data_IF_459412671797
#
_entry.id   IF_459412671797
#
_cell.length_a   1.000
_cell.length_b   1.000
_cell.length_c   1.000
_cell.angle_alpha   90.00
_cell.angle_beta   90.00
_cell.angle_gamma   90.00
#
_symmetry.space_group_name_H-M   'P 1'
#
loop_
_entity.id
_entity.type
_entity.pdbx_description
1 polymer ?
#
# COMPACT_ATOMS: atom_id res chain seq x y z
N UNK A 1 -75.03 -31.18 41.80
CA UNK A 1 -73.98 -31.39 40.46
C UNK A 1 -72.92 -30.63 40.75
N UNK A 2 -71.94 -31.07 40.94
CA UNK A 2 -70.61 -30.72 40.70
C UNK A 2 -69.94 -30.98 39.43
N UNK A 3 -69.52 -29.73 38.67
CA UNK A 3 -69.14 -29.03 37.60
C UNK A 3 -67.16 -29.47 37.64
N UNK A 4 -66.38 -30.31 37.52
CA UNK A 4 -65.01 -30.41 37.61
C UNK A 4 -64.48 -29.64 36.20
N UNK A 5 -64.00 -28.37 36.02
CA UNK A 5 -62.84 -28.26 35.61
C UNK A 5 -61.52 -28.94 35.46
N UNK A 6 -60.91 -29.47 34.41
CA UNK A 6 -60.17 -29.61 33.80
C UNK A 6 -58.84 -28.63 33.52
N UNK A 7 -58.02 -28.78 33.88
CA UNK A 7 -57.03 -27.45 33.39
C UNK A 7 -55.95 -28.37 33.07
N UNK A 8 -55.81 -27.92 31.69
CA UNK A 8 -54.70 -28.34 30.98
C UNK A 8 -53.81 -27.67 31.20
N UNK A 9 -52.40 -28.20 31.76
CA UNK A 9 -50.95 -27.47 31.92
C UNK A 9 -50.51 -27.91 30.06
N UNK A 10 -50.12 -26.30 29.20
CA UNK A 10 -49.58 -26.50 28.45
C UNK A 10 -47.84 -26.45 28.55
N UNK A 11 -47.25 -27.52 28.12
CA UNK A 11 -45.82 -27.20 28.44
C UNK A 11 -45.06 -26.69 27.16
N UNK A 12 -44.89 -25.57 27.49
CA UNK A 12 -43.86 -24.77 26.17
C UNK A 12 -42.58 -24.98 26.37
N UNK A 13 -42.13 -25.92 25.40
CA UNK A 13 -40.54 -26.43 24.73
C UNK A 13 -39.90 -25.10 24.27
N UNK A 14 -39.50 -24.34 25.29
CA UNK A 14 -38.40 -23.30 24.22
C UNK A 14 -37.22 -24.49 23.61
N UNK A 15 -37.12 -24.39 22.67
CA UNK A 15 -35.85 -24.83 21.23
C UNK A 15 -34.99 -23.62 21.38
N UNK A 16 -34.14 -23.76 22.11
CA UNK A 16 -33.09 -22.93 22.15
C UNK A 16 -31.90 -23.91 20.70
N UNK A 17 -31.92 -22.65 19.80
CA UNK A 17 -31.29 -22.57 18.74
C UNK A 17 -30.38 -22.89 19.18
N UNK A 18 -28.75 -23.05 18.97
CA UNK A 18 -27.64 -22.89 18.90
C UNK A 18 -27.15 -21.77 18.31
N UNK A 19 -26.68 -20.65 18.62
CA UNK A 19 -26.42 -19.63 17.41
C UNK A 19 -24.87 -20.03 16.95
N UNK A 20 -24.92 -20.16 15.52
CA UNK A 20 -23.74 -20.23 14.88
C UNK A 20 -22.81 -19.04 15.40
N UNK A 21 -22.29 -18.99 16.21
CA UNK A 21 -20.82 -17.52 16.03
C UNK A 21 -20.27 -17.84 14.77
N UNK A 22 -20.25 -17.14 14.15
CA UNK A 22 -19.32 -17.37 12.94
C UNK A 22 -18.06 -16.81 13.30
N UNK A 23 -17.26 -17.62 13.87
CA UNK A 23 -15.77 -17.33 14.59
C UNK A 23 -15.50 -16.52 12.97
N UNK A 24 -15.30 -15.19 13.43
CA UNK A 24 -14.68 -14.24 12.51
C UNK A 24 -13.31 -14.68 12.27
N UNK A 25 -13.06 -15.28 11.61
CA UNK A 25 -11.71 -15.17 11.30
C UNK A 25 -10.60 -14.20 11.37
N UNK A 26 -9.46 -13.96 12.10
CA UNK A 26 -8.85 -12.80 12.42
C UNK A 26 -8.11 -12.55 10.72
N UNK A 27 -8.65 -11.44 10.38
CA UNK A 27 -8.21 -10.84 8.77
C UNK A 27 -6.18 -10.91 8.64
N UNK A 28 -5.98 -12.01 8.03
CA UNK A 28 -4.53 -11.96 7.89
C UNK A 28 -4.35 -10.70 7.45
N UNK A 29 -2.97 -10.25 8.01
CA UNK A 29 -2.47 -8.86 7.60
C UNK A 29 -1.08 -8.98 7.16
N UNK A 30 -1.12 -8.80 5.35
CA UNK A 30 -0.13 -8.72 4.65
C UNK A 30 0.87 -7.52 4.83
N UNK A 31 2.64 -7.78 5.27
CA UNK A 31 3.53 -6.52 5.32
C UNK A 31 3.27 -5.96 3.81
N UNK A 32 3.45 -4.61 3.84
CA UNK A 32 3.59 -3.91 2.48
C UNK A 32 4.79 -3.82 2.17
N UNK A 33 4.96 -4.43 0.77
CA UNK A 33 7.04 -4.85 0.75
C UNK A 33 7.16 -3.80 -0.37
N UNK A 34 6.35 -3.28 -1.38
CA UNK A 34 7.32 -2.42 -2.36
C UNK A 34 6.66 -1.59 -3.32
N UNK A 35 7.37 -0.79 -3.78
CA UNK A 35 6.87 -0.13 -5.08
C UNK A 35 7.44 -0.18 -6.26
N UNK A 36 7.02 -0.30 -7.52
CA UNK A 36 8.14 -0.44 -8.78
C UNK A 36 8.06 1.00 -9.23
N UNK A 37 9.11 1.71 -9.82
CA UNK A 37 8.75 2.96 -10.27
C UNK A 37 9.56 2.77 -12.14
N UNK A 38 8.79 3.16 -12.87
CA UNK A 38 9.41 3.25 -14.29
C UNK A 38 9.95 4.62 -14.39
N UNK A 39 11.36 3.91 -14.71
CA UNK A 39 12.03 5.47 -15.12
C UNK A 39 13.57 5.27 -16.31
N UNK A 40 13.31 6.33 -17.26
CA UNK A 40 14.80 6.13 -17.83
C UNK A 40 16.11 5.42 -17.67
N UNK A 41 16.00 5.84 -16.47
CA UNK A 41 17.63 5.83 -16.19
C UNK A 41 17.62 4.98 -14.67
N UNK A 42 17.38 3.50 -14.72
CA UNK A 42 17.11 2.78 -13.03
C UNK A 42 18.30 3.37 -11.79
N UNK A 43 19.40 3.33 -12.09
CA UNK A 43 20.74 3.10 -11.39
C UNK A 43 20.50 4.90 -11.04
N UNK A 44 20.59 5.85 -12.09
CA UNK A 44 21.03 7.31 -11.99
C UNK A 44 19.78 7.74 -10.55
N UNK A 45 18.35 7.42 -11.39
CA UNK A 45 17.21 7.59 -10.56
C UNK A 45 17.62 6.92 -8.94
N UNK A 46 17.18 5.80 -8.76
CA UNK A 46 17.95 5.42 -7.10
C UNK A 46 19.40 6.01 -6.66
N UNK A 47 20.28 6.09 -7.41
CA UNK A 47 21.19 6.87 -6.56
C UNK A 47 20.98 8.41 -6.04
N UNK A 48 20.10 8.82 -6.97
CA UNK A 48 19.50 10.25 -6.76
C UNK A 48 18.46 10.22 -5.30
N UNK A 49 17.85 9.40 -5.49
CA UNK A 49 16.77 9.10 -4.17
C UNK A 49 17.62 8.69 -2.63
N UNK A 50 18.51 7.71 -3.09
CA UNK A 50 19.15 7.66 -2.14
C UNK A 50 20.03 8.94 -1.61
N UNK A 51 20.68 9.49 -2.26
CA UNK A 51 21.34 11.00 -2.12
C UNK A 51 20.32 12.05 -1.22
N UNK A 52 18.99 12.00 -1.35
CA UNK A 52 17.99 13.34 -1.69
C UNK A 52 17.22 12.87 -0.93
N UNK A 53 16.31 11.54 -0.94
CA UNK A 53 15.25 11.39 0.34
C UNK A 53 15.60 10.14 0.67
N UNK A 54 16.76 9.39 1.03
CA UNK A 54 17.18 8.52 1.48
C UNK A 54 17.04 6.96 1.09
N UNK A 55 17.07 5.65 1.99
CA UNK A 55 17.41 4.75 1.79
C UNK A 55 18.35 3.95 1.54
N UNK A 56 18.92 2.80 1.61
CA UNK A 56 19.96 2.10 1.09
C UNK A 56 20.14 0.92 0.06
N UNK A 57 20.88 0.73 -0.73
CA UNK A 57 21.16 -0.69 -1.78
C UNK A 57 20.98 -1.30 -0.79
N UNK A 58 20.11 -2.38 -1.50
CA UNK A 58 19.92 -3.71 -1.35
C UNK A 58 20.09 -4.40 -2.71
N UNK A 59 20.32 -5.85 -1.81
CA UNK A 59 20.71 -7.12 -3.11
C UNK A 59 22.34 -7.00 -3.62
N UNK A 60 22.82 -6.60 -3.26
CA UNK A 60 24.28 -6.19 -4.41
C UNK A 60 23.99 -5.28 -5.61
N UNK A 61 22.92 -4.78 -5.71
CA UNK A 61 22.35 -4.01 -6.71
C UNK A 61 22.05 -2.38 -6.60
N UNK A 62 22.32 -1.56 -7.61
CA UNK A 62 22.22 0.10 -7.96
C UNK A 62 20.75 0.59 -8.39
N UNK A 63 19.93 -0.49 -8.64
CA UNK A 63 18.63 -0.10 -9.00
C UNK A 63 17.28 -0.07 -8.05
N UNK A 64 17.85 -0.47 -6.71
CA UNK A 64 16.84 -0.25 -6.19
C UNK A 64 17.28 -0.06 -4.65
N UNK A 65 16.32 0.36 -3.46
CA UNK A 65 16.81 1.06 -2.09
C UNK A 65 15.49 0.42 -1.12
N UNK A 66 16.34 -0.02 0.24
CA UNK A 66 15.37 0.01 1.04
C UNK A 66 15.16 0.90 1.79
N UNK A 67 13.91 1.26 2.56
CA UNK A 67 13.40 2.35 3.40
C UNK A 67 12.61 1.54 4.37
N UNK A 68 13.42 1.08 5.32
CA UNK A 68 12.56 0.81 6.70
C UNK A 68 12.87 -1.16 6.17
N UNK A 69 11.37 -1.25 5.75
CA UNK A 69 10.76 -2.41 5.63
C UNK A 69 10.63 -2.50 3.81
N UNK A 70 10.57 -1.49 3.27
CA UNK A 70 9.57 -0.92 1.72
C UNK A 70 10.99 -1.01 0.86
N UNK A 71 10.92 -1.72 -0.08
CA UNK A 71 11.72 -1.53 -1.55
C UNK A 71 10.83 -0.58 -2.08
N UNK A 72 12.06 0.42 -2.72
CA UNK A 72 11.28 1.12 -3.98
C UNK A 72 12.70 0.41 -4.93
N UNK A 73 12.22 0.06 -6.52
CA UNK A 73 12.45 -0.71 -7.04
C UNK A 73 12.76 0.20 -8.70
N UNK A 74 13.60 0.36 -9.38
CA UNK A 74 13.05 1.45 -10.30
C UNK A 74 13.72 0.33 -11.66
N UNK A 75 12.71 0.77 -12.73
CA UNK A 75 12.75 -0.52 -14.26
C UNK A 75 12.93 0.46 -14.87
N UNK A 76 13.32 0.20 -16.02
CA UNK A 76 13.35 0.91 -17.08
C UNK A 76 11.88 0.92 -17.71
N UNK A 77 11.56 2.40 -18.06
CA UNK A 77 10.86 2.84 -18.73
C UNK A 77 10.43 4.39 -19.33
N UNK A 78 11.03 4.47 -20.14
CA UNK A 78 11.55 5.54 -20.87
C UNK A 78 9.91 6.26 -21.32
N UNK A 79 9.25 5.27 -21.92
CA UNK A 79 7.53 5.84 -21.95
C UNK A 79 6.54 6.14 -21.09
N UNK A 80 7.22 5.71 -19.71
CA UNK A 80 6.22 6.07 -18.27
C UNK A 80 5.01 7.15 -18.49
N UNK A 81 3.85 6.90 -18.62
CA UNK A 81 2.97 7.83 -18.36
C UNK A 81 2.85 8.72 -16.84
N UNK A 82 3.35 9.45 -16.64
CA UNK A 82 3.41 10.35 -15.01
C UNK A 82 2.39 9.76 -14.09
N UNK A 83 2.69 9.05 -13.21
CA UNK A 83 1.74 8.90 -12.21
C UNK A 83 0.88 10.47 -11.61
N UNK A 84 0.54 10.72 -11.73
CA UNK A 84 -0.37 12.16 -10.86
C UNK A 84 -1.43 11.90 -11.69
N UNK A 85 -2.46 11.91 -11.00
CA UNK A 85 -3.71 11.89 -11.61
C UNK A 85 -4.16 9.82 -12.02
N UNK A 86 -3.08 9.18 -11.80
CA UNK A 86 -3.66 7.64 -11.64
C UNK A 86 -4.19 7.53 -10.49
N UNK A 87 -4.39 5.80 -10.35
CA UNK A 87 -4.93 5.61 -9.14
C UNK A 87 -3.43 5.24 -7.97
N UNK A 88 -2.55 5.17 -9.00
CA UNK A 88 -1.64 5.43 -7.40
C UNK A 88 -0.74 6.99 -7.92
N UNK A 89 -1.27 7.41 -7.37
CA UNK A 89 -0.87 9.07 -7.61
C UNK A 89 0.30 9.64 -7.53
N UNK A 90 1.20 9.57 -6.09
CA UNK A 90 2.51 9.95 -5.60
C UNK A 90 3.00 8.89 -4.07
N UNK A 91 4.37 9.06 -4.05
CA UNK A 91 4.47 8.32 -3.02
C UNK A 91 4.91 9.95 -2.04
N UNK A 92 4.84 9.28 -0.42
CA UNK A 92 5.02 9.58 0.66
C UNK A 92 6.34 9.47 1.39
N UNK A 93 6.99 10.53 2.13
CA UNK A 93 8.37 10.43 2.58
C UNK A 93 8.58 11.59 3.66
N UNK A 94 8.56 10.84 4.71
CA UNK A 94 8.76 11.77 6.16
C UNK A 94 10.06 11.98 6.54
N UNK A 95 10.59 13.38 6.72
CA UNK A 95 11.59 13.73 7.39
C UNK A 95 11.54 14.83 8.82
N UNK A 96 12.98 14.05 9.28
CA UNK A 96 13.04 15.24 10.98
C UNK A 96 13.36 17.13 10.59
N UNK A 97 13.50 17.45 9.10
CA UNK A 97 13.85 18.80 8.54
C UNK A 97 13.28 18.91 7.28
N UNK A 98 11.97 19.05 7.54
CA UNK A 98 11.36 19.35 5.55
C UNK A 98 11.69 20.78 4.86
N UNK A 99 12.27 21.69 5.67
CA UNK A 99 12.83 22.83 4.80
C UNK A 99 13.90 22.44 4.61
N UNK A 100 15.04 21.97 5.26
CA UNK A 100 16.29 21.29 4.75
C UNK A 100 16.32 20.45 3.45
N UNK A 101 15.03 19.55 3.76
CA UNK A 101 14.91 18.64 2.81
C UNK A 101 14.39 19.69 1.32
N UNK A 102 13.56 19.76 1.55
CA UNK A 102 12.83 20.99 0.14
C UNK A 102 13.95 21.62 -0.21
N UNK A 103 15.05 22.42 0.42
CA UNK A 103 16.04 23.13 -0.28
C UNK A 103 17.39 22.32 -1.12
N UNK A 104 17.35 21.10 -0.55
CA UNK A 104 18.46 19.48 -1.07
C UNK A 104 17.60 19.10 -2.33
N UNK A 105 16.51 18.87 -2.39
CA UNK A 105 16.23 17.91 -3.67
C UNK A 105 15.95 18.90 -4.40
N UNK A 106 15.74 20.38 -4.04
CA UNK A 106 15.57 21.58 -5.20
C UNK A 106 17.07 21.98 -5.90
N UNK A 107 17.69 21.75 -5.17
CA UNK A 107 19.51 21.97 -5.50
C UNK A 107 19.49 21.22 -6.65
N UNK A 108 19.51 19.42 -6.06
CA UNK A 108 19.54 18.20 -6.43
C UNK A 108 18.59 18.33 -8.00
N UNK A 109 17.55 19.41 -8.58
CA UNK A 109 17.11 19.07 -10.08
C UNK A 109 15.67 19.01 -9.30
N UNK A 110 15.19 18.64 -8.44
CA UNK A 110 13.25 18.56 -8.07
C UNK A 110 13.06 19.56 -8.34
N UNK A 111 11.72 19.54 -9.06
CA UNK A 111 10.82 20.80 -9.22
C UNK A 111 9.77 21.42 -7.95
N UNK A 112 9.98 22.20 -7.09
CA UNK A 112 8.80 22.20 -5.90
C UNK A 112 7.72 22.68 -6.37
N UNK A 113 6.85 21.53 -6.45
CA UNK A 113 5.15 21.97 -6.87
C UNK A 113 4.02 22.81 -6.31
N UNK A 114 4.76 22.96 -4.98
CA UNK A 114 4.21 23.59 -3.48
C UNK A 114 5.08 23.64 -1.95
N UNK A 115 4.97 24.55 -1.92
CA UNK A 115 6.07 25.37 -0.89
C UNK A 115 5.87 24.41 0.14
N UNK A 116 6.92 24.18 1.48
CA UNK A 116 6.47 23.94 2.73
C UNK A 116 5.18 24.77 3.37
N UNK A 117 4.56 24.06 3.50
CA UNK A 117 3.68 24.90 4.22
C UNK A 117 2.87 23.95 5.73
N UNK A 118 2.56 24.96 6.40
CA UNK A 118 1.60 23.79 7.94
C UNK A 118 0.40 23.41 7.75
N UNK A 119 -0.03 22.06 7.56
CA UNK A 119 -1.23 21.82 7.76
C UNK A 119 -2.01 21.64 8.80
N UNK A 120 -2.50 22.89 9.41
CA UNK A 120 -3.07 22.21 11.17
C UNK A 120 -3.86 21.02 11.57
N UNK A 121 -2.88 20.61 12.41
CA UNK A 121 -3.63 19.05 12.89
C UNK A 121 -3.27 18.36 12.34
N UNK A 122 -2.23 18.14 11.23
CA UNK A 122 -1.63 17.14 10.48
C UNK A 122 0.38 17.58 10.65
N UNK A 123 0.57 17.84 9.82
CA UNK A 123 2.07 17.92 9.95
C UNK A 123 2.81 19.30 8.36
N UNK A 124 3.81 19.67 8.71
CA UNK A 124 4.26 20.62 7.32
C UNK A 124 4.27 19.44 6.48
N UNK A 125 4.00 20.25 5.45
CA UNK A 125 4.17 19.21 3.97
C UNK A 125 4.64 20.25 2.74
N UNK A 126 5.64 19.69 1.72
CA UNK A 126 5.43 19.98 0.37
C UNK A 126 5.40 19.24 -0.74
N UNK A 127 5.12 19.67 -1.40
CA UNK A 127 4.76 18.81 -2.83
C UNK A 127 5.87 18.69 -4.09
N UNK A 128 7.02 18.25 -4.24
CA UNK A 128 7.69 18.48 -5.21
C UNK A 128 7.34 17.44 -6.67
N UNK A 129 7.92 17.33 -7.64
CA UNK A 129 8.26 16.47 -8.50
C UNK A 129 10.15 16.62 -9.11
N UNK A 130 10.17 15.05 -9.04
CA UNK A 130 11.72 14.39 -9.09
C UNK A 130 12.26 14.49 -10.19
N UNK A 131 13.29 15.00 -10.72
CA UNK A 131 13.89 14.91 -11.81
C UNK A 131 13.47 13.88 -13.26
N UNK A 132 12.89 13.02 -12.26
CA UNK A 132 12.43 11.35 -13.34
C UNK A 132 11.18 12.21 -13.69
N UNK A 133 10.16 13.00 -13.20
CA UNK A 133 8.39 13.32 -13.61
C UNK A 133 7.96 12.69 -12.64
N UNK A 134 7.88 12.12 -11.55
CA UNK A 134 7.27 11.60 -10.44
C UNK A 134 7.18 12.65 -9.23
N UNK A 135 5.86 12.48 -9.11
CA UNK A 135 5.28 13.71 -7.52
C UNK A 135 5.63 12.86 -6.53
N UNK A 136 5.84 13.17 -5.64
CA UNK A 136 6.08 13.09 -4.13
C UNK A 136 5.71 13.83 -3.73
N UNK A 137 5.31 13.64 -2.03
CA UNK A 137 4.61 14.42 -0.77
C UNK A 137 5.66 14.47 0.14
N UNK A 138 6.58 15.58 0.44
CA UNK A 138 7.57 15.27 1.32
C UNK A 138 7.02 15.68 3.26
N UNK A 139 6.96 15.41 4.08
CA UNK A 139 6.18 15.65 5.06
C UNK A 139 7.29 15.96 6.19
N UNK A 140 6.83 16.05 7.68
CA UNK A 140 7.45 16.44 8.97
C UNK A 140 6.60 15.90 9.56
N UNK A 141 6.87 14.49 10.16
CA UNK A 141 6.21 13.25 10.80
C UNK A 141 7.32 12.67 11.46
N UNK A 142 7.56 13.08 12.66
CA UNK A 142 8.31 12.09 13.49
C UNK A 142 7.99 11.00 14.10
N UNK A 143 6.35 10.69 14.13
CA UNK A 143 6.37 9.18 14.53
C UNK A 143 6.63 8.23 13.28
N UNK A 144 6.68 8.70 11.93
CA UNK A 144 6.92 7.71 10.83
C UNK A 144 8.01 8.54 9.81
N UNK A 145 8.91 8.12 10.40
CA UNK A 145 10.18 8.88 9.34
C UNK A 145 10.68 7.61 8.12
N UNK A 146 11.14 8.20 6.70
CA UNK A 146 11.74 7.32 6.13
C UNK A 146 10.19 7.37 5.03
N UNK A 147 9.91 6.09 4.39
CA UNK A 147 8.75 6.14 3.95
C UNK A 147 7.95 5.91 4.51
N UNK A 148 6.58 6.81 4.08
CA UNK A 148 5.85 7.09 5.05
C UNK A 148 4.19 6.12 4.65
N UNK A 149 3.83 6.79 3.07
CA UNK A 149 3.05 6.51 2.58
C UNK A 149 2.67 6.20 1.01
N UNK A 150 1.55 5.40 0.21
CA UNK A 150 1.45 5.44 -0.71
C UNK A 150 -0.18 5.80 -0.76
N UNK A 151 -0.34 7.14 -2.22
CA UNK A 151 -1.41 7.82 -2.05
C UNK A 151 -2.05 7.57 -3.34
N UNK A 152 -3.15 6.62 -3.06
CA UNK A 152 -3.95 6.45 -4.08
C UNK A 152 -5.16 7.43 -4.51
N UNK A 153 -5.46 7.41 -5.45
CA UNK A 153 -6.83 8.32 -5.90
C UNK A 153 -7.96 6.81 -6.35
N UNK A 154 -9.62 7.27 -6.12
CA UNK A 154 -10.63 6.64 -5.99
C UNK A 154 -12.01 7.28 -6.57
N UNK A 155 -12.83 7.08 -7.71
CA UNK A 155 -14.26 7.78 -7.30
C UNK A 155 -15.08 7.29 -6.03
N UNK A 156 -14.74 6.03 -6.03
CA UNK A 156 -15.19 5.81 -4.14
C UNK A 156 -14.25 5.17 -3.24
N UNK A 157 -13.87 6.14 -2.37
CA UNK A 157 -12.84 5.73 -1.53
C UNK A 157 -13.41 4.61 -0.95
N UNK A 158 -14.12 4.87 0.15
CA UNK A 158 -15.03 4.21 1.15
C UNK A 158 -14.88 2.56 0.71
N UNK A 159 -15.29 2.47 -0.76
CA UNK A 159 -15.19 0.91 -1.29
C UNK A 159 -13.69 0.65 -1.31
N UNK A 160 -12.95 1.53 -2.36
CA UNK A 160 -11.70 1.26 -2.08
C UNK A 160 -11.24 0.63 -0.60
N UNK A 161 -10.95 1.74 0.37
CA UNK A 161 -10.27 1.02 1.28
C UNK A 161 -11.07 -0.06 2.03
N UNK A 162 -12.15 -0.67 2.27
CA UNK A 162 -13.04 -1.95 2.18
C UNK A 162 -12.36 -2.92 1.51
N UNK A 163 -12.30 -2.64 0.69
CA UNK A 163 -11.17 -3.84 -0.68
C UNK A 163 -10.12 -4.00 0.22
N UNK A 164 -9.22 -3.29 0.20
CA UNK A 164 -7.70 -3.33 0.49
C UNK A 164 -7.89 -3.80 2.16
N UNK A 165 -8.49 -3.51 2.80
CA UNK A 165 -8.84 -4.20 4.43
C UNK A 165 -9.17 -5.47 4.22
N UNK A 166 -9.96 -5.90 3.56
CA UNK A 166 -10.81 -7.27 3.15
C UNK A 166 -9.82 -8.41 2.55
N UNK A 167 -8.82 -7.92 1.34
CA UNK A 167 -7.95 -8.47 0.82
C UNK A 167 -6.52 -8.21 1.64
N UNK A 168 -6.06 -7.30 2.08
CA UNK A 168 -4.64 -7.24 2.84
C UNK A 168 -4.87 -6.88 4.54
N UNK A 169 -5.80 -6.87 4.85
CA UNK A 169 -5.68 -6.83 6.30
C UNK A 169 -5.28 -5.32 6.64
N UNK A 170 -4.21 -5.09 7.55
CA UNK A 170 -3.77 -3.55 7.93
C UNK A 170 -4.94 -3.61 9.56
N UNK A 171 -4.47 -2.01 9.46
CA UNK A 171 -5.40 -1.59 10.53
C UNK A 171 -6.17 -0.45 10.27
N UNK A 172 -7.36 -0.41 9.99
CA UNK A 172 -8.08 0.98 9.30
C UNK A 172 -8.19 1.65 10.80
N UNK A 173 -7.65 2.73 10.22
CA UNK A 173 -7.80 4.07 11.17
C UNK A 173 -7.45 5.50 10.49
N UNK A 174 -6.76 6.57 11.03
CA UNK A 174 -7.05 7.92 11.28
C UNK A 174 -5.87 8.21 11.02
N UNK A 175 -5.31 8.80 10.45
CA UNK A 175 -4.00 9.84 10.13
C UNK A 175 -4.15 10.95 11.15
N UNK A 176 -3.30 11.01 12.42
CA UNK A 176 -3.34 12.32 12.94
C UNK A 176 -5.11 12.91 13.43
N UNK A 177 -5.81 12.00 13.33
CA UNK A 177 -7.60 12.36 13.26
C UNK A 177 -8.41 13.57 12.15
N UNK A 178 -7.44 13.26 11.37
CA UNK A 178 -7.45 13.79 9.89
C UNK A 178 -7.65 13.33 8.85
N UNK A 179 -7.48 12.04 8.39
CA UNK A 179 -7.32 11.71 7.55
C UNK A 179 -7.08 9.81 7.23
N UNK A 180 -8.51 9.56 6.92
CA UNK A 180 -8.36 8.03 6.72
C UNK A 180 -7.43 7.41 5.97
N UNK A 181 -7.18 6.03 6.85
CA UNK A 181 -6.28 5.52 6.24
C UNK A 181 -5.95 3.94 6.48
N UNK A 182 -5.11 3.02 5.89
CA UNK A 182 -4.96 1.83 6.44
C UNK A 182 -3.26 1.49 6.53
N UNK A 183 -2.94 1.18 7.90
CA UNK A 183 -1.71 1.58 8.52
C UNK A 183 -1.25 -0.30 8.42
N UNK A 184 -0.21 -0.61 7.65
CA UNK A 184 0.25 -1.36 7.19
C UNK A 184 1.35 -1.41 8.25
N UNK A 185 2.35 -2.99 8.76
CA UNK A 185 2.95 -3.61 9.04
C UNK A 185 4.36 -2.87 8.32
N UNK A 186 4.99 -2.31 9.50
CA UNK A 186 6.61 -1.01 8.57
C UNK A 186 5.89 0.00 8.68
N UNK A 187 4.85 0.22 9.44
CA UNK A 187 4.63 1.83 9.75
C UNK A 187 4.21 2.25 8.20
N UNK A 188 3.66 1.75 7.27
CA UNK A 188 3.43 2.40 5.87
C UNK A 188 1.88 2.71 5.99
N UNK A 189 1.64 3.69 5.57
CA UNK A 189 0.22 4.13 5.55
C UNK A 189 -0.23 4.00 3.91
N UNK A 190 -1.92 3.26 3.74
CA UNK A 190 -1.97 3.60 2.46
C UNK A 190 -3.25 4.45 2.72
N UNK A 191 -3.03 5.82 2.02
CA UNK A 191 -4.11 6.39 2.26
C UNK A 191 -4.69 6.89 0.43
N UNK A 192 -6.11 7.47 0.74
CA UNK A 192 -7.14 7.52 -0.66
C UNK A 192 -7.78 8.73 -0.74
N UNK A 193 -7.60 9.64 -1.63
CA UNK A 193 -8.12 10.34 -1.63
C UNK A 193 -9.49 10.36 -3.02
N UNK A 194 -10.80 11.22 -2.95
CA UNK A 194 -12.00 11.23 -3.76
C UNK A 194 -11.17 11.59 -4.96
N UNK A 195 -11.33 11.05 -6.20
CA UNK A 195 -11.12 11.76 -7.49
C UNK A 195 -12.12 11.26 -8.96
N UNK A 196 -13.12 12.24 -9.50
CA UNK A 196 -13.89 11.72 -10.20
C UNK A 196 -13.50 10.98 -11.34
N UNK A 197 -12.21 10.48 -11.56
CA UNK A 197 -11.53 9.69 -12.66
C UNK A 197 -10.09 9.59 -11.89
N UNK A 198 -9.48 8.06 -12.76
CA UNK A 198 -8.26 8.00 -12.89
C UNK A 198 -7.76 7.38 -13.51
N UNK A 199 -6.44 6.42 -13.98
CA UNK A 199 -6.24 5.62 -14.76
C UNK A 199 -5.13 4.75 -14.14
N UNK A 200 -5.05 3.44 -14.55
CA UNK A 200 -4.70 2.51 -14.49
C UNK A 200 -3.13 2.59 -14.00
N UNK A 201 -2.39 2.10 -12.94
CA UNK A 201 -1.43 2.21 -12.31
C UNK A 201 -0.23 1.20 -13.70
N UNK A 202 -0.54 0.37 -14.27
CA UNK A 202 0.28 -0.58 -15.35
C UNK A 202 0.66 0.16 -16.22
N UNK A 203 1.98 0.51 -16.63
CA UNK A 203 2.78 2.05 -17.75
C UNK A 203 2.96 3.13 -17.31
N UNK A 204 2.70 3.57 -15.97
CA UNK A 204 2.25 4.72 -15.49
C UNK A 204 4.20 4.77 -14.40
N UNK A 205 4.47 6.03 -14.24
CA UNK A 205 6.05 5.91 -13.38
C UNK A 205 6.17 5.35 -12.49
N UNK A 206 4.65 5.10 -11.37
CA UNK A 206 4.34 4.35 -10.70
C UNK A 206 3.44 3.57 -10.93
N UNK A 207 4.73 2.30 -11.64
CA UNK A 207 3.58 1.23 -12.33
C UNK A 207 3.05 0.12 -11.31
N UNK A 208 3.52 0.00 -10.35
CA UNK A 208 2.94 -1.25 -9.07
C UNK A 208 3.05 -0.58 -8.01
N UNK A 209 2.60 -1.18 -6.68
CA UNK A 209 2.74 -1.61 -5.26
C UNK A 209 2.33 -3.23 -5.20
N UNK A 210 3.21 -3.61 -3.83
CA UNK A 210 3.53 -4.60 -3.78
C UNK A 210 3.34 -5.17 -2.15
N UNK A 211 2.54 -6.17 -1.88
CA UNK A 211 2.67 -6.77 -0.91
C UNK A 211 3.17 -8.34 -0.36
N UNK A 212 3.80 -8.75 0.26
CA UNK A 212 4.77 -9.82 0.70
C UNK A 212 3.90 -11.12 0.91
N UNK A 213 3.67 -12.07 0.36
CA UNK A 213 3.17 -13.09 0.50
C UNK A 213 4.33 -14.06 1.64
N UNK A 214 3.36 -14.72 2.76
CA UNK A 214 4.88 -15.30 3.14
C UNK A 214 4.74 -16.96 2.88
N UNK A 215 3.69 -17.32 2.17
CA UNK A 215 3.76 -18.45 1.19
C UNK A 215 2.80 -18.32 0.30
N UNK A 216 3.59 -18.55 -1.09
CA UNK A 216 2.74 -18.38 -2.07
C UNK A 216 1.70 -18.99 -2.47
N UNK A 217 1.12 -20.38 -2.32
CA UNK A 217 0.32 -21.63 -2.30
C UNK A 217 -0.98 -20.81 -1.36
N UNK A 218 -0.60 -20.85 -0.15
CA UNK A 218 -1.58 -20.14 0.71
C UNK A 218 -2.05 -19.02 0.15
N UNK A 219 -1.27 -18.14 0.18
CA UNK A 219 -1.69 -16.53 -0.44
C UNK A 219 -2.75 -16.52 -1.93
N UNK A 220 -2.21 -17.43 -2.63
CA UNK A 220 -3.62 -18.15 -4.01
C UNK A 220 -4.53 -17.64 -3.15
N UNK A 221 -4.21 -19.27 -2.31
CA UNK A 221 -5.91 -19.63 -1.91
C UNK A 221 -6.78 -19.04 -1.55
N UNK A 222 -6.16 -17.95 -0.05
CA UNK A 222 -6.98 -16.55 0.13
C UNK A 222 -7.10 -15.81 -0.68
N UNK A 223 -6.72 -15.05 -1.15
CA UNK A 223 -6.94 -14.27 -2.72
C UNK A 223 -8.01 -14.78 -3.49
N UNK A 224 -8.02 -16.07 -3.61
CA UNK A 224 -8.76 -16.88 -5.07
C UNK A 224 -9.99 -16.84 -3.57
N UNK A 225 -9.90 -17.03 -2.69
CA UNK A 225 -10.98 -17.39 -1.64
C UNK A 225 -12.06 -16.39 -1.40
N UNK A 226 -11.13 -14.99 -1.69
CA UNK A 226 -11.65 -13.85 -1.61
C UNK A 226 -12.32 -12.99 -2.80
N UNK A 227 -12.21 -13.58 -3.98
CA UNK A 227 -12.85 -13.03 -5.41
C UNK A 227 -11.85 -12.23 -6.17
N UNK A 228 -10.12 -12.27 -5.08
CA UNK A 228 -9.32 -11.23 -6.26
C UNK A 228 -9.05 -11.87 -7.29
N UNK A 229 -9.04 -11.08 -8.53
CA UNK A 229 -8.85 -11.33 -9.32
C UNK A 229 -7.76 -10.99 -10.12
N UNK A 230 -7.09 -12.36 -10.53
CA UNK A 230 -5.41 -12.20 -10.97
C UNK A 230 -5.39 -12.05 -12.86
N UNK A 231 -4.21 -11.61 -12.70
CA UNK A 231 -4.01 -10.95 -14.46
C UNK A 231 -2.75 -11.60 -14.03
N UNK A 232 -1.59 -12.26 -13.80
CA UNK A 232 -0.90 -13.37 -13.81
C UNK A 232 -0.56 -14.53 -13.49
N UNK A 233 -0.27 -15.26 -13.78
CA UNK A 233 0.31 -16.86 -13.11
C UNK A 233 1.63 -16.50 -12.70
N UNK A 234 1.81 -17.22 -11.26
CA UNK A 234 2.79 -17.50 -10.51
C UNK A 234 4.11 -17.82 -11.12
N UNK A 235 4.47 -17.09 -11.09
CA UNK A 235 6.19 -17.48 -11.44
C UNK A 235 7.30 -17.50 -10.44
N UNK A 236 8.25 -18.24 -10.69
CA UNK A 236 9.69 -18.08 -10.06
C UNK A 236 10.69 -16.79 -11.16
N UNK A 237 11.38 -16.21 -10.01
CA UNK A 237 12.66 -15.28 -10.76
C UNK A 237 13.49 -15.69 -9.81
N UNK A 238 14.91 -16.64 -10.45
CA UNK A 238 16.41 -16.32 -9.90
C UNK A 238 17.22 -15.56 -10.15
N UNK A 239 17.42 -14.61 -9.05
CA UNK A 239 18.33 -13.68 -8.36
C UNK A 239 19.34 -13.99 -7.70
N UNK A 240 20.49 -13.43 -8.06
CA UNK A 240 21.55 -13.97 -7.08
C UNK A 240 21.80 -14.11 -5.60
N UNK A 241 21.00 -13.55 -5.29
CA UNK A 241 20.82 -14.03 -4.07
C UNK A 241 19.53 -15.20 -3.09
N UNK A 242 18.64 -15.17 -4.25
CA UNK A 242 17.81 -16.73 -3.97
C UNK A 242 16.77 -16.89 -5.46
N UNK A 243 15.53 -17.50 -4.98
CA UNK A 243 14.50 -17.57 -5.92
C UNK A 243 13.61 -17.32 -4.67
N UNK A 244 12.85 -15.77 -6.12
CA UNK A 244 11.62 -15.37 -5.46
C UNK A 244 9.80 -16.03 -6.10
N UNK A 245 9.00 -16.54 -5.88
CA UNK A 245 7.86 -16.25 -6.69
C UNK A 245 6.89 -14.97 -6.50
N UNK A 246 6.25 -14.85 -7.17
CA UNK A 246 5.85 -13.54 -7.56
C UNK A 246 4.60 -13.88 -8.91
N UNK A 247 3.21 -12.89 -8.44
CA UNK A 247 1.74 -13.03 -9.26
C UNK A 247 1.64 -11.76 -8.99
N UNK A 248 0.68 -11.43 -10.46
CA UNK A 248 -0.08 -9.78 -10.29
C UNK A 248 -1.66 -10.24 -9.64
N UNK A 249 -2.03 -9.12 -9.23
CA UNK A 249 -3.81 -9.01 -9.23
C UNK A 249 -3.47 -7.88 -9.67
N UNK A 250 -5.39 -7.38 -10.05
CA UNK A 250 -6.26 -6.20 -10.05
C UNK A 250 -7.08 -5.86 -8.72
N UNK A 251 -5.91 -4.60 -8.52
CA UNK A 251 -6.88 -3.87 -7.27
C UNK A 251 -7.93 -2.88 -8.21
N UNK A 252 -8.80 -1.58 -6.88
CA UNK A 252 -10.00 -1.02 -7.87
C UNK A 252 -9.19 0.15 -8.60
N UNK A 253 -9.48 0.78 -9.19
CA UNK A 253 -9.39 1.51 -9.99
C UNK A 253 -7.96 1.26 -11.20
N UNK A 254 -7.86 0.07 -11.00
CA UNK A 254 -7.23 -0.35 -11.99
C UNK A 254 -5.70 -0.20 -11.31
N UNK A 255 -5.57 -0.64 -10.13
CA UNK A 255 -4.24 -0.49 -9.44
C UNK A 255 -3.41 -1.94 -9.62
N UNK A 256 -2.78 -2.30 -10.10
CA UNK A 256 -1.72 -3.06 -10.44
C UNK A 256 -0.70 -3.64 -9.03
N UNK A 257 -1.33 -4.73 -8.98
CA UNK A 257 -0.62 -5.25 -7.59
C UNK A 257 0.37 -6.41 -7.41
N UNK A 258 1.40 -6.36 -7.37
CA UNK A 258 2.24 -7.70 -7.11
C UNK A 258 2.12 -7.71 -6.02
N UNK A 259 2.07 -9.79 -5.66
CA UNK A 259 2.28 -10.26 -4.62
C UNK A 259 3.63 -11.35 -4.73
N UNK A 260 4.37 -10.98 -3.97
CA UNK A 260 6.05 -11.47 -3.78
C UNK A 260 6.31 -12.09 -2.60
N UNK A 261 6.60 -13.86 -2.86
CA UNK A 261 7.14 -14.14 -2.00
C UNK A 261 8.82 -14.46 -1.61
N UNK A 262 9.43 -14.43 -0.58
CA UNK A 262 10.78 -14.38 -0.43
C UNK A 262 11.03 -15.54 0.28
N UNK A 263 12.64 -16.32 0.39
CA UNK A 263 13.12 -16.50 1.43
C UNK A 263 13.35 -15.72 2.76
N UNK A 264 13.12 -16.27 3.96
CA UNK A 264 13.21 -15.13 5.19
C UNK A 264 14.41 -14.93 5.40
N UNK A 265 15.72 -15.00 4.59
CA UNK A 265 16.73 -14.74 4.76
C UNK A 265 17.18 -13.73 3.22
N UNK A 266 16.32 -13.66 2.52
CA UNK A 266 16.34 -12.68 1.47
C UNK A 266 15.94 -11.16 1.90
N UNK A 267 16.28 -10.26 2.01
CA UNK A 267 16.62 -8.54 2.24
C UNK A 267 15.81 -7.61 1.08
#
# INVERSE_FOLDING_TARGET
MYNKIKTGLALLMLFCLPGLASAQAESKTYMYDHVHMAVPEPEVAAQWYKDNIGGEFIDGRTDRLLFGTTRIMFLNGDAATPSTGGVVDHLGFSFTDLAATVERVRAAGATVSSEVRDVPGLFKLAFIVDPFGNRMELIEDAQHLGFHHVHLRSADPQATFAWYEATFGGIRTNLRGRMDGILYPGNVWLLISQADATFPSQGASIDHIGWRALDSAETIADLQAKGVEFTSEPRDMTLPNGIINFFYVQGPEGARIELVHRAADMR
#
